data_IF_786113278161
#
_entry.id   IF_786113278161
#
_cell.length_a   1.000
_cell.length_b   1.000
_cell.length_c   1.000
_cell.angle_alpha   90.00
_cell.angle_beta   90.00
_cell.angle_gamma   90.00
#
_symmetry.space_group_name_H-M   'P 1'
#
loop_
_entity.id
_entity.type
_entity.pdbx_description
1 polymer ?
#
# COMPACT_ATOMS: atom_id res chain seq x y z
N UNK A 1 -25.82 -17.74 -19.09
CA UNK A 1 -25.22 -16.34 -19.60
C UNK A 1 -26.36 -15.40 -19.73
N UNK A 2 -27.03 -15.20 -20.17
CA UNK A 2 -27.59 -14.15 -20.90
C UNK A 2 -28.76 -13.34 -19.62
N UNK A 3 -29.02 -14.41 -18.53
CA UNK A 3 -29.53 -13.50 -17.11
C UNK A 3 -28.68 -12.76 -16.31
N UNK A 4 -27.25 -12.80 -16.25
CA UNK A 4 -26.46 -12.31 -15.35
C UNK A 4 -26.18 -11.07 -15.54
N UNK A 5 -26.24 -10.54 -16.94
CA UNK A 5 -25.27 -9.03 -17.47
C UNK A 5 -27.05 -8.30 -17.46
N UNK A 6 -28.21 -8.32 -17.10
CA UNK A 6 -29.24 -7.52 -17.37
C UNK A 6 -29.46 -6.74 -16.54
N UNK A 7 -29.39 -5.53 -17.19
CA UNK A 7 -28.83 -4.06 -16.63
C UNK A 7 -30.52 -3.43 -16.04
N UNK A 8 -31.30 -3.89 -15.99
CA UNK A 8 -32.58 -3.53 -15.11
C UNK A 8 -32.24 -3.48 -13.47
N UNK A 9 -31.47 -4.00 -13.13
CA UNK A 9 -30.80 -3.92 -11.73
C UNK A 9 -29.83 -3.25 -11.30
N UNK A 10 -29.56 -2.23 -10.82
CA UNK A 10 -28.26 -1.35 -10.34
C UNK A 10 -27.04 -2.13 -9.84
N UNK A 11 -26.32 -2.05 -10.64
CA UNK A 11 -24.92 -2.75 -10.44
C UNK A 11 -24.47 -3.02 -8.98
N UNK A 12 -24.52 -2.13 -7.60
CA UNK A 12 -24.16 -2.73 -6.70
C UNK A 12 -24.31 -3.80 -6.17
N UNK A 13 -26.26 -4.23 -6.51
CA UNK A 13 -26.96 -5.40 -6.36
C UNK A 13 -26.67 -6.55 -7.06
N UNK A 14 -25.71 -6.63 -8.05
CA UNK A 14 -25.46 -7.40 -9.37
C UNK A 14 -24.72 -8.65 -8.41
N UNK A 15 -25.65 -9.71 -8.32
CA UNK A 15 -24.46 -11.04 -7.75
C UNK A 15 -22.88 -11.28 -8.78
N UNK A 16 -22.82 -10.92 -9.57
CA UNK A 16 -21.63 -11.46 -10.24
C UNK A 16 -20.85 -9.94 -9.73
N UNK A 17 -21.02 -8.54 -9.58
CA UNK A 17 -20.16 -7.71 -9.55
C UNK A 17 -19.59 -7.71 -8.26
N UNK A 18 -20.64 -8.15 -7.17
CA UNK A 18 -20.09 -8.24 -5.50
C UNK A 18 -18.92 -9.11 -5.25
N UNK A 19 -19.03 -10.77 -6.40
CA UNK A 19 -18.32 -11.34 -6.54
C UNK A 19 -16.97 -11.15 -7.04
N UNK A 20 -16.70 -10.20 -7.69
CA UNK A 20 -15.54 -9.50 -8.51
C UNK A 20 -15.09 -8.73 -7.30
N UNK A 21 -15.80 -7.78 -6.41
CA UNK A 21 -15.55 -7.02 -5.76
C UNK A 21 -14.61 -7.66 -4.54
N UNK A 22 -15.51 -9.22 -4.13
CA UNK A 22 -14.84 -10.10 -3.10
C UNK A 22 -13.58 -10.41 -3.27
N UNK A 23 -13.54 -11.13 -5.07
CA UNK A 23 -12.76 -11.76 -4.97
C UNK A 23 -11.15 -10.37 -5.19
N UNK A 24 -11.45 -9.71 -5.53
CA UNK A 24 -10.47 -8.47 -5.50
C UNK A 24 -10.22 -8.06 -4.49
N UNK A 25 -11.00 -7.82 -3.17
CA UNK A 25 -10.57 -7.75 -2.05
C UNK A 25 -9.63 -8.58 -1.12
N UNK A 26 -9.79 -10.42 -1.36
CA UNK A 26 -9.42 -11.25 -1.49
C UNK A 26 -8.04 -11.26 -1.39
N UNK A 27 -7.49 -10.50 -3.00
CA UNK A 27 -5.99 -10.47 -3.87
C UNK A 27 -5.38 -9.78 -3.45
N UNK A 28 -5.97 -8.08 -3.27
CA UNK A 28 -5.77 -7.07 -2.69
C UNK A 28 -5.25 -7.32 -1.19
N UNK A 29 -6.01 -7.62 -0.30
CA UNK A 29 -5.49 -7.64 1.36
C UNK A 29 -4.29 -8.56 0.89
N UNK A 30 -4.29 -10.21 0.27
CA UNK A 30 -3.05 -10.76 0.67
C UNK A 30 -2.21 -10.42 -0.34
N UNK A 31 -2.19 -9.25 -0.82
CA UNK A 31 -1.08 -8.42 -2.04
C UNK A 31 -0.33 -7.64 -1.21
N UNK A 32 -0.77 -6.88 -0.10
CA UNK A 32 -0.25 -5.70 0.67
C UNK A 32 0.18 -6.32 1.94
N UNK A 33 -0.01 -7.65 2.56
CA UNK A 33 0.47 -8.14 3.22
C UNK A 33 2.03 -8.79 2.72
N UNK A 34 1.96 -9.35 1.69
CA UNK A 34 3.38 -9.67 1.30
C UNK A 34 4.35 -8.95 0.53
N UNK A 35 3.57 -7.59 0.60
CA UNK A 35 4.39 -6.82 -0.10
C UNK A 35 5.34 -6.21 1.23
N UNK A 36 4.79 -6.40 2.44
CA UNK A 36 5.23 -5.28 3.65
C UNK A 36 6.38 -5.88 4.34
N UNK A 37 5.89 -8.12 4.07
CA UNK A 37 6.39 -9.01 3.90
C UNK A 37 7.83 -8.72 3.50
N UNK A 38 8.14 -8.52 2.09
CA UNK A 38 9.05 -8.94 1.60
C UNK A 38 9.91 -7.73 1.42
N UNK A 39 8.99 -6.19 1.11
CA UNK A 39 9.41 -4.42 1.91
C UNK A 39 10.58 -4.98 3.53
N UNK A 40 10.00 -5.93 4.00
CA UNK A 40 11.36 -5.76 5.56
C UNK A 40 12.02 -6.77 5.56
N UNK A 41 12.06 -7.22 4.18
CA UNK A 41 13.46 -8.02 4.10
C UNK A 41 14.95 -7.56 3.91
N UNK A 42 15.99 -8.18 4.78
CA UNK A 42 17.47 -7.66 3.90
C UNK A 42 17.15 -7.29 2.61
N UNK A 43 18.33 -6.35 2.48
CA UNK A 43 18.92 -5.99 1.16
C UNK A 43 19.56 -7.45 0.26
N UNK A 44 19.98 -8.02 1.08
CA UNK A 44 20.84 -9.58 0.71
C UNK A 44 19.61 -10.53 0.31
N UNK A 45 19.01 -10.49 1.04
CA UNK A 45 17.55 -11.64 0.78
C UNK A 45 16.58 -11.26 -0.31
N UNK A 46 16.58 -10.32 -0.75
CA UNK A 46 16.32 -9.02 -2.09
C UNK A 46 16.64 -9.56 -3.20
N UNK A 47 16.28 -10.37 -4.26
CA UNK A 47 16.76 -10.16 -5.48
C UNK A 47 16.38 -9.29 -6.26
N UNK A 48 17.12 -8.43 -7.30
CA UNK A 48 16.49 -7.56 -8.44
C UNK A 48 15.02 -7.63 -8.61
N UNK A 49 14.73 -9.38 -8.60
CA UNK A 49 13.97 -9.76 -9.82
C UNK A 49 12.64 -10.17 -8.82
N UNK A 50 12.70 -9.99 -7.31
CA UNK A 50 11.61 -9.72 -6.75
C UNK A 50 10.77 -8.62 -6.29
N UNK A 51 12.03 -7.18 -6.49
CA UNK A 51 11.32 -6.42 -6.40
C UNK A 51 10.51 -5.92 -7.73
N UNK A 52 11.23 -6.62 -9.01
CA UNK A 52 10.69 -6.14 -9.93
C UNK A 52 9.32 -7.07 -10.56
N UNK A 53 9.20 -8.68 -9.83
CA UNK A 53 7.75 -8.65 -9.74
C UNK A 53 6.78 -8.20 -8.80
N UNK A 54 7.05 -7.85 -7.95
CA UNK A 54 6.55 -6.60 -6.49
C UNK A 54 5.83 -5.67 -7.49
N UNK A 55 6.64 -4.92 -8.24
CA UNK A 55 6.11 -3.63 -9.18
C UNK A 55 4.87 -4.12 -10.47
N UNK A 56 5.37 -4.81 -11.03
CA UNK A 56 4.48 -5.61 -11.42
C UNK A 56 3.24 -5.88 -11.32
N UNK A 57 3.01 -6.14 -9.88
CA UNK A 57 2.23 -6.95 -9.39
C UNK A 57 1.23 -5.78 -8.64
N UNK A 58 2.35 -4.35 -7.91
CA UNK A 58 1.53 -3.62 -7.71
C UNK A 58 0.50 -2.67 -8.68
N UNK A 59 1.03 -2.78 -9.57
CA UNK A 59 0.44 -2.45 -10.87
C UNK A 59 -0.83 -2.93 -11.80
N UNK A 60 -0.58 -4.38 -11.67
CA UNK A 60 -2.27 -5.10 -12.11
C UNK A 60 -3.05 -4.71 -11.27
N UNK A 61 -2.89 -5.28 -9.70
CA UNK A 61 -3.77 -4.99 -8.49
C UNK A 61 -4.35 -3.41 -8.89
N UNK A 62 -3.57 -2.60 -8.52
CA UNK A 62 -4.09 -1.17 -8.29
C UNK A 62 -4.91 -1.13 -9.41
N UNK A 63 -4.77 -1.27 -10.69
CA UNK A 63 -5.11 -1.21 -11.92
C UNK A 63 -6.42 -2.39 -12.00
N UNK A 64 -6.61 -3.54 -11.34
CA UNK A 64 -7.96 -3.59 -10.97
C UNK A 64 -8.60 -3.08 -10.26
N UNK A 65 -8.47 -2.14 -9.48
CA UNK A 65 -9.08 -1.83 -8.30
C UNK A 65 -9.67 -0.56 -8.67
N UNK A 66 -8.77 0.17 -9.72
CA UNK A 66 -9.05 1.70 -10.41
C UNK A 66 -10.13 0.80 -11.58
N UNK A 67 -10.28 -0.31 -12.57
CA UNK A 67 -11.41 -0.67 -13.09
C UNK A 67 -12.34 -1.14 -12.63
N UNK A 68 -12.18 -1.78 -11.32
CA UNK A 68 -13.80 -1.75 -10.32
C UNK A 68 -14.62 0.00 -9.83
N UNK A 69 -13.37 0.57 -9.56
CA UNK A 69 -13.83 2.06 -9.51
C UNK A 69 -14.97 2.19 -10.75
N UNK A 70 -14.15 2.20 -11.94
CA UNK A 70 -14.51 2.84 -13.27
C UNK A 70 -15.82 2.15 -13.39
N UNK A 71 -16.06 0.73 -13.41
CA UNK A 71 -17.17 0.23 -13.56
C UNK A 71 -18.40 0.63 -13.21
N UNK A 72 -18.26 1.31 -12.14
CA UNK A 72 -19.24 1.91 -11.01
C UNK A 72 -19.83 3.17 -11.71
N UNK A 73 -18.63 4.16 -12.07
CA UNK A 73 -18.51 5.53 -12.13
C UNK A 73 -19.25 5.32 -13.74
N UNK A 74 -18.99 4.50 -14.73
CA UNK A 74 -19.01 4.11 -16.14
C UNK A 74 -20.45 3.60 -16.55
N UNK A 75 -20.77 2.95 -15.32
CA UNK A 75 -22.34 1.97 -15.15
C UNK A 75 -23.28 2.87 -16.32
N UNK A 76 -24.00 3.99 -16.08
CA UNK A 76 -24.75 5.06 -16.98
C UNK A 76 -24.47 5.14 -18.08
N UNK A 77 -22.81 5.56 -18.30
CA UNK A 77 -23.27 5.75 -20.05
C UNK A 77 -22.82 4.60 -21.06
N UNK A 78 -22.24 3.55 -20.40
CA UNK A 78 -22.25 2.38 -21.28
C UNK A 78 -23.26 1.20 -21.27
N UNK A 79 -23.87 0.94 -21.86
CA UNK A 79 -24.78 0.36 -21.88
C UNK A 79 -24.71 -1.15 -21.95
N UNK A 80 -23.77 -1.95 -22.98
CA UNK A 80 -22.85 -3.26 -22.63
C UNK A 80 -22.74 -3.42 -21.57
N UNK A 81 -22.90 -4.50 -20.29
CA UNK A 81 -22.25 -5.16 -19.62
C UNK A 81 -20.67 -5.69 -19.87
N UNK A 82 -20.62 -6.23 -20.46
CA UNK A 82 -19.11 -7.09 -20.93
C UNK A 82 -18.61 -5.63 -21.88
N UNK A 83 -18.84 -4.91 -22.15
CA UNK A 83 -18.38 -3.52 -22.71
C UNK A 83 -17.60 -2.74 -21.27
N UNK A 84 -18.78 -2.26 -20.63
CA UNK A 84 -18.57 -1.61 -19.69
C UNK A 84 -17.04 -2.64 -19.00
N UNK A 85 -17.45 -3.91 -18.45
CA UNK A 85 -16.50 -4.55 -17.77
C UNK A 85 -14.87 -4.33 -18.72
N UNK A 86 -14.67 -4.89 -20.17
CA UNK A 86 -13.38 -5.58 -20.88
C UNK A 86 -12.79 -3.31 -20.58
N UNK A 87 -13.81 -2.27 -21.34
CA UNK A 87 -13.23 -1.03 -20.90
C UNK A 87 -12.75 -0.58 -19.48
N UNK A 88 -13.38 -0.81 -18.75
CA UNK A 88 -12.87 -0.25 -17.50
C UNK A 88 -11.49 -1.37 -17.14
N UNK A 89 -11.45 -3.04 -17.42
CA UNK A 89 -10.10 -3.14 -17.39
C UNK A 89 -9.39 -2.59 -18.26
N UNK A 90 -9.46 -2.30 -19.50
CA UNK A 90 -8.12 -1.77 -20.34
C UNK A 90 -7.73 -0.65 -20.16
N UNK A 91 -8.94 0.21 -19.30
CA UNK A 91 -8.34 1.51 -18.99
C UNK A 91 -7.28 1.57 -17.86
N UNK A 92 -8.32 0.88 -16.64
CA UNK A 92 -7.50 0.79 -15.48
C UNK A 92 -6.47 0.32 -15.63
N UNK A 93 -5.90 -1.09 -15.88
CA UNK A 93 -4.56 -1.62 -15.92
C UNK A 93 -3.87 -0.79 -16.97
N UNK A 94 -4.20 -0.02 -18.29
CA UNK A 94 -3.51 0.28 -18.60
C UNK A 94 -2.29 1.94 -18.05
N UNK A 95 -3.90 2.57 -17.53
CA UNK A 95 -3.67 3.63 -16.40
C UNK A 95 -2.93 3.08 -15.67
N UNK A 96 -2.83 2.53 -15.14
CA UNK A 96 -1.80 1.82 -13.54
C UNK A 96 -0.66 1.58 -13.74
N UNK A 97 -0.28 0.54 -15.31
CA UNK A 97 0.73 0.25 -15.58
C UNK A 97 1.46 1.25 -15.86
N UNK A 98 1.12 2.48 -16.47
CA UNK A 98 2.02 3.70 -16.80
C UNK A 98 2.06 4.25 -15.72
N UNK A 99 1.35 4.85 -15.04
CA UNK A 99 1.32 5.98 -14.19
C UNK A 99 2.08 5.58 -12.92
N UNK A 100 1.79 4.70 -12.08
CA UNK A 100 2.88 4.13 -11.16
C UNK A 100 4.29 4.17 -11.40
N UNK A 101 4.95 3.63 -12.67
CA UNK A 101 5.43 3.55 -13.37
C UNK A 101 6.70 5.09 -13.56
N UNK A 102 5.77 5.86 -14.38
CA UNK A 102 5.79 7.09 -14.33
C UNK A 102 6.06 8.20 -13.01
N UNK A 103 5.24 8.01 -11.56
CA UNK A 103 5.60 8.71 -10.83
C UNK A 103 6.67 7.92 -10.35
N UNK A 104 7.01 6.57 -10.00
CA UNK A 104 8.21 6.01 -9.37
C UNK A 104 9.58 6.81 -9.92
N UNK A 105 9.84 6.02 -11.25
CA UNK A 105 10.37 6.78 -12.09
C UNK A 105 10.99 8.57 -12.33
N UNK A 106 10.09 9.00 -11.95
CA UNK A 106 9.93 10.41 -12.10
C UNK A 106 10.25 10.95 -10.46
N UNK A 107 9.97 9.86 -9.30
CA UNK A 107 10.77 10.63 -7.83
C UNK A 107 12.16 10.14 -8.01
N UNK A 108 12.48 8.93 -8.55
CA UNK A 108 13.69 8.53 -8.50
C UNK A 108 14.83 8.96 -9.50
N UNK A 109 14.63 9.69 -10.77
CA UNK A 109 15.35 10.58 -11.39
C UNK A 109 15.68 11.54 -10.75
N UNK A 110 14.94 12.12 -10.01
CA UNK A 110 15.09 13.60 -9.19
C UNK A 110 15.93 13.35 -7.70
N UNK A 111 16.20 11.99 -7.58
CA UNK A 111 16.90 11.98 -6.41
C UNK A 111 18.24 12.53 -6.40
N UNK A 112 18.66 13.29 -5.26
CA UNK A 112 20.07 13.94 -4.58
C UNK A 112 21.00 12.88 -4.32
N UNK A 113 22.16 13.41 -4.24
CA UNK A 113 23.19 12.11 -4.06
C UNK A 113 23.44 12.13 -2.14
N UNK A 114 22.05 13.22 -1.60
CA UNK A 114 22.12 12.61 0.03
C UNK A 114 20.67 11.54 0.08
N UNK A 115 19.91 11.96 -0.52
CA UNK A 115 18.78 10.95 -0.20
C UNK A 115 19.02 9.49 -0.91
N UNK A 116 20.32 9.55 -1.95
CA UNK A 116 20.85 7.91 -2.73
C UNK A 116 21.17 7.73 -1.31
N UNK A 117 22.44 8.14 -0.58
CA UNK A 117 23.61 7.70 1.05
C UNK A 117 22.29 7.32 1.88
N UNK A 118 21.47 8.15 1.74
CA UNK A 118 20.28 7.85 3.44
C UNK A 118 19.15 6.77 3.19
N UNK A 119 18.68 6.52 2.19
CA UNK A 119 18.17 5.44 1.60
C UNK A 119 18.82 4.43 1.66
N UNK A 120 19.84 4.28 1.43
CA UNK A 120 21.07 3.12 1.98
C UNK A 120 21.41 2.99 3.12
N UNK A 121 21.85 4.07 4.04
CA UNK A 121 22.19 3.95 5.16
C UNK A 121 21.01 3.70 6.31
N UNK A 122 20.06 4.42 5.60
CA UNK A 122 18.62 3.98 6.96
C UNK A 122 17.99 2.44 6.22
N UNK A 123 18.35 1.68 5.19
CA UNK A 123 17.72 0.40 4.93
C UNK A 123 18.73 -0.53 5.94
N UNK A 124 20.39 -0.63 5.93
CA UNK A 124 21.02 -1.33 6.98
C UNK A 124 20.26 -0.78 8.33
N UNK A 125 20.25 0.28 9.14
CA UNK A 125 19.58 0.83 9.79
C UNK A 125 18.26 0.70 10.72
N UNK A 126 17.44 -0.13 9.51
CA UNK A 126 15.98 -0.94 9.81
C UNK A 126 16.07 -1.87 10.67
N UNK A 127 16.90 -2.70 11.11
CA UNK A 127 17.08 -3.65 12.35
C UNK A 127 17.18 -2.78 13.49
N UNK A 128 18.14 -1.68 13.13
CA UNK A 128 17.91 -0.67 14.82
C UNK A 128 16.67 0.00 15.26
N UNK A 129 16.44 0.15 14.28
CA UNK A 129 14.87 1.02 14.13
C UNK A 129 14.09 -0.06 14.76
N UNK A 130 13.65 -0.85 14.17
CA UNK A 130 12.55 -2.26 14.52
C UNK A 130 12.99 -2.87 15.96
N UNK A 131 14.18 -2.11 16.32
CA UNK A 131 14.62 -2.50 18.06
C UNK A 131 14.46 -1.22 19.19
N UNK A 132 13.75 -0.12 18.22
CA UNK A 132 13.98 0.96 19.53
C UNK A 132 15.08 2.02 19.45
N UNK A 133 16.44 1.83 18.95
CA UNK A 133 17.62 2.22 19.03
C UNK A 133 17.73 3.14 17.90
N UNK A 134 16.81 3.59 17.63
CA UNK A 134 17.31 5.01 16.90
C UNK A 134 16.37 6.53 17.33
N UNK A 135 17.34 7.69 17.21
CA UNK A 135 17.03 8.74 17.32
C UNK A 135 17.12 9.57 15.70
N UNK A 136 16.29 10.70 16.00
CA UNK A 136 16.41 11.73 15.06
C UNK A 136 16.53 12.74 15.58
N UNK A 137 17.54 13.37 15.55
CA UNK A 137 18.10 14.77 15.66
C UNK A 137 18.35 14.49 17.33
N UNK A 138 18.23 13.67 17.56
CA UNK A 138 18.35 13.11 19.23
C UNK A 138 16.90 13.26 20.10
N UNK A 139 15.99 13.00 18.87
CA UNK A 139 14.40 12.53 19.57
C UNK A 139 14.56 11.05 19.17
N UNK A 140 13.74 10.12 19.75
CA UNK A 140 13.68 9.18 20.45
C UNK A 140 12.28 8.85 19.23
N UNK A 141 12.51 7.74 18.31
CA UNK A 141 11.51 6.88 17.38
C UNK A 141 10.52 6.06 17.89
N UNK A 142 11.04 5.75 18.70
CA UNK A 142 10.50 4.62 19.98
C UNK A 142 10.87 4.31 21.20
N UNK A 143 9.96 4.36 22.17
CA UNK A 143 10.42 4.01 24.02
C UNK A 143 10.84 2.65 23.93
N UNK A 144 11.03 1.90 23.19
CA UNK A 144 11.51 0.45 23.14
C UNK A 144 11.30 -0.69 21.41
N UNK A 145 11.34 -2.03 21.40
CA UNK A 145 11.04 -2.57 20.16
C UNK A 145 10.02 -2.55 19.74
N UNK A 146 9.87 -2.40 18.01
CA UNK A 146 8.52 -2.06 18.00
C UNK A 146 7.90 -3.64 17.89
N UNK A 147 6.18 -3.06 17.85
CA UNK A 147 5.39 -3.85 18.53
C UNK A 147 4.95 -4.78 17.50
N UNK A 148 4.81 -6.21 17.68
CA UNK A 148 4.71 -7.26 16.87
C UNK A 148 3.53 -6.55 15.56
N UNK A 149 2.81 -6.14 15.60
CA UNK A 149 1.37 -5.28 14.61
C UNK A 149 2.41 -4.17 13.55
N UNK A 150 3.33 -3.33 14.49
CA UNK A 150 3.95 -2.08 13.59
C UNK A 150 4.94 -2.91 12.93
N UNK A 151 5.68 -3.77 13.67
CA UNK A 151 6.76 -4.29 12.94
C UNK A 151 6.74 -4.30 11.26
N UNK A 152 5.80 -5.11 10.67
CA UNK A 152 6.08 -5.07 8.92
C UNK A 152 5.75 -4.06 8.51
N UNK A 153 4.91 -3.12 8.75
CA UNK A 153 5.12 -1.95 8.26
C UNK A 153 6.12 -0.99 8.48
N UNK A 154 6.51 -0.80 9.73
CA UNK A 154 7.79 -0.06 9.90
C UNK A 154 9.30 -0.51 9.38
N UNK A 155 9.14 -1.91 9.15
CA UNK A 155 10.29 -2.58 8.31
C UNK A 155 10.57 -2.18 7.35
N UNK A 156 8.94 -2.65 6.13
CA UNK A 156 8.56 -2.13 4.95
C UNK A 156 9.18 -0.44 4.67
N UNK A 157 8.40 0.47 5.61
CA UNK A 157 8.82 1.60 5.22
C UNK A 157 9.39 2.53 5.90
N UNK A 158 10.02 2.24 6.62
CA UNK A 158 11.15 2.91 7.44
C UNK A 158 12.42 3.76 6.70
N UNK A 159 12.61 3.03 5.68
CA UNK A 159 13.51 3.56 5.15
C UNK A 159 13.00 5.30 4.03
N UNK A 160 11.88 4.98 3.60
CA UNK A 160 10.68 6.11 3.00
C UNK A 160 10.44 6.79 4.24
N UNK A 161 10.47 6.75 5.32
CA UNK A 161 9.62 7.64 6.39
C UNK A 161 11.10 8.98 6.75
N UNK A 162 12.11 8.92 6.28
CA UNK A 162 13.75 9.31 7.02
C UNK A 162 13.57 9.90 6.05
N UNK A 163 12.92 9.79 4.60
CA UNK A 163 13.47 10.50 3.38
C UNK A 163 13.42 12.10 3.69
N UNK A 164 14.40 12.73 3.08
CA UNK A 164 14.19 14.20 3.37
C UNK A 164 15.29 14.86 4.87
N UNK A 165 15.55 13.71 5.57
CA UNK A 165 16.71 13.80 6.74
C UNK A 165 17.70 13.66 5.72
N UNK A 166 19.23 14.17 6.11
CA UNK A 166 20.65 13.84 5.85
C UNK A 166 20.77 12.75 6.91
N UNK A 167 21.48 11.84 6.04
CA UNK A 167 22.35 10.65 7.56
C UNK A 167 22.81 10.98 8.56
N UNK A 168 23.33 12.52 8.70
CA UNK A 168 23.71 12.61 10.07
C UNK A 168 22.64 13.27 11.17
N UNK A 169 21.52 12.78 10.65
CA UNK A 169 20.41 13.24 11.51
C UNK A 169 19.64 12.30 11.88
N UNK A 170 20.18 11.01 11.77
CA UNK A 170 19.68 9.74 12.02
C UNK A 170 21.69 8.95 13.26
N UNK A 171 20.65 8.98 14.46
CA UNK A 171 21.40 8.75 15.23
C UNK A 171 21.46 7.16 15.42
N UNK A 172 21.90 6.42 15.29
CA UNK A 172 21.98 4.71 15.86
C UNK A 172 22.35 4.85 17.16
N UNK A 173 21.66 4.53 18.06
CA UNK A 173 22.32 4.48 19.53
C UNK A 173 22.97 2.92 19.91
N UNK A 174 23.47 2.20 19.25
CA UNK A 174 23.84 1.08 19.11
C UNK A 174 25.01 0.81 18.44
N UNK A 175 26.48 0.57 19.41
CA UNK A 175 27.67 0.64 18.51
C UNK A 175 27.92 0.22 17.43
N UNK A 176 26.64 -0.37 16.54
CA UNK A 176 26.40 -0.80 15.21
C UNK A 176 26.78 0.58 14.04
N UNK A 177 27.05 1.35 14.94
CA UNK A 177 27.17 2.63 13.73
C UNK A 177 28.94 2.21 13.50
N UNK A 178 29.45 1.73 14.52
CA UNK A 178 31.04 1.39 14.08
C UNK A 178 30.58 0.55 12.49
N UNK A 179 30.17 -0.83 12.48
CA UNK A 179 29.68 -1.80 11.50
C UNK A 179 29.37 -0.43 9.94
N UNK A 180 28.07 0.95 10.11
CA UNK A 180 28.00 1.49 9.03
C UNK A 180 29.35 1.91 8.80
N UNK A 181 30.21 2.67 9.63
CA UNK A 181 31.50 3.36 8.82
C UNK A 181 32.56 2.63 8.71
N UNK A 182 32.36 0.89 8.57
CA UNK A 182 32.94 0.03 8.17
C UNK A 182 32.92 -0.31 6.65
N UNK A 183 33.03 0.41 5.75
CA UNK A 183 32.87 0.04 4.33
C UNK A 183 33.84 -0.74 3.85
N UNK A 184 33.41 -1.55 3.15
CA UNK A 184 34.26 -2.49 2.81
C UNK A 184 35.51 -1.78 1.99
N UNK A 185 36.56 -2.00 1.73
CA UNK A 185 37.25 -1.10 0.97
C UNK A 185 37.08 -0.27 -0.51
N UNK A 186 36.10 -1.03 -1.03
CA UNK A 186 34.98 0.05 -2.28
C UNK A 186 33.57 0.24 -1.67
N UNK A 187 33.49 1.73 -1.42
CA UNK A 187 32.46 2.27 -1.22
C UNK A 187 30.85 1.74 -2.09
N UNK A 188 29.79 1.72 -1.96
CA UNK A 188 28.26 1.37 -2.70
C UNK A 188 28.50 1.74 -4.03
N UNK A 189 28.18 0.74 -4.73
CA UNK A 189 28.00 1.53 -6.31
C UNK A 189 26.86 2.63 -6.21
N UNK A 190 27.27 3.20 -7.15
CA UNK A 190 25.68 4.61 -7.41
C UNK A 190 24.44 3.12 -7.86
N UNK A 191 24.75 2.51 -8.83
CA UNK A 191 23.79 1.73 -8.65
C UNK A 191 23.31 1.02 -7.65
N UNK A 192 23.46 0.47 -6.54
CA UNK A 192 22.65 0.01 -5.66
C UNK A 192 22.23 0.83 -4.65
N UNK A 193 22.55 2.11 -4.60
CA UNK A 193 22.16 3.17 -3.93
C UNK A 193 21.25 3.61 -4.64
N UNK A 194 21.00 3.51 -5.86
CA UNK A 194 19.75 3.83 -6.86
C UNK A 194 18.51 3.00 -6.86
N UNK A 195 19.07 1.65 -6.40
CA UNK A 195 17.99 0.47 -6.37
C UNK A 195 17.66 0.52 -4.80
N UNK A 196 17.93 1.17 -3.74
CA UNK A 196 17.69 1.40 -2.28
C UNK A 196 17.04 2.26 -2.71
N UNK A 197 16.89 3.19 -2.72
CA UNK A 197 16.25 4.54 -3.16
C UNK A 197 15.36 3.95 -4.22
N UNK A 198 14.73 3.42 -5.04
CA UNK A 198 14.04 2.75 -5.66
C UNK A 198 13.15 2.22 -4.53
N UNK A 199 13.18 1.62 -4.14
CA UNK A 199 12.45 0.47 -3.11
C UNK A 199 11.78 1.60 -2.08
N UNK A 200 12.78 2.28 -2.00
CA UNK A 200 12.47 3.40 -0.78
C UNK A 200 10.98 4.12 -1.07
N UNK A 201 10.76 4.42 -2.83
CA UNK A 201 10.16 5.12 -3.37
C UNK A 201 9.00 4.32 -3.71
N UNK A 202 9.33 2.73 -4.42
CA UNK A 202 8.09 2.54 -4.92
C UNK A 202 7.48 1.78 -3.87
N UNK A 203 7.87 0.97 -2.65
CA UNK A 203 6.79 0.64 -1.49
C UNK A 203 6.40 1.64 -1.13
N UNK A 204 5.92 2.47 -0.69
CA UNK A 204 4.74 3.95 -0.19
C UNK A 204 3.98 3.68 -1.00
N UNK A 205 4.72 4.28 -2.66
CA UNK A 205 3.58 4.35 -3.48
C UNK A 205 2.89 3.18 -4.46
N UNK A 206 3.20 1.74 -4.05
CA UNK A 206 2.37 0.67 -4.62
C UNK A 206 1.39 0.43 -3.00
N UNK A 207 2.33 0.25 -1.82
CA UNK A 207 1.40 0.20 -0.66
C UNK A 207 0.15 1.03 -0.89
N UNK A 208 0.37 2.04 -0.47
CA UNK A 208 -0.71 3.81 -0.19
C UNK A 208 -1.67 3.88 -1.73
N UNK A 209 -1.19 3.59 -2.75
CA UNK A 209 -2.01 3.02 -4.32
C UNK A 209 -3.39 2.04 -4.41
N UNK A 210 -2.62 0.72 -3.77
CA UNK A 210 -3.27 -0.24 -3.20
C UNK A 210 -4.13 -0.40 -2.18
N UNK A 211 -4.03 0.26 -1.07
CA UNK A 211 -4.38 0.37 0.26
C UNK A 211 -5.62 1.42 -0.33
N UNK A 212 -5.81 2.33 -0.91
CA UNK A 212 -6.37 3.07 -1.33
C UNK A 212 -8.21 2.54 -1.89
N UNK A 213 -7.33 2.00 -2.99
CA UNK A 213 -8.38 0.99 -4.24
C UNK A 213 -8.71 0.10 -3.66
N UNK A 214 -8.28 -0.53 -2.70
CA UNK A 214 -8.61 -2.01 -1.88
C UNK A 214 -10.06 -1.46 -1.10
N UNK A 215 -9.15 0.15 0.03
CA UNK A 215 -10.75 0.35 0.89
C UNK A 215 -11.74 1.08 -0.16
N UNK A 216 -11.62 1.57 -0.96
CA UNK A 216 -12.84 2.25 -1.89
C UNK A 216 -13.74 0.93 -2.69
N UNK A 217 -12.92 -0.22 -2.83
CA UNK A 217 -13.74 -1.52 -3.47
C UNK A 217 -14.26 -2.22 -2.37
N UNK A 218 -13.81 -2.51 -1.10
CA UNK A 218 -14.33 -2.74 0.11
C UNK A 218 -15.40 -2.32 0.66
N UNK A 219 -15.50 -1.24 0.26
CA UNK A 219 -17.07 -0.18 0.94
C UNK A 219 -17.93 -0.33 -0.10
N UNK A 220 -17.56 -0.18 -1.45
CA UNK A 220 -18.54 -1.03 -2.44
C UNK A 220 -19.31 -2.33 -2.41
N UNK A 221 -18.36 -3.38 -1.92
CA UNK A 221 -18.49 -4.52 -1.57
C UNK A 221 -19.61 -4.16 -0.06
N UNK A 222 -18.86 -4.13 0.87
CA UNK A 222 -19.96 -3.70 2.03
C UNK A 222 -21.50 -3.23 1.76
N UNK A 223 -21.25 -1.76 0.84
CA UNK A 223 -22.21 -1.01 0.58
C UNK A 223 -23.58 -2.34 -0.16
N UNK A 224 -23.07 -2.73 -1.28
CA UNK A 224 -24.00 -4.00 -1.74
C UNK A 224 -24.58 -4.77 -1.35
N UNK A 225 -23.83 -5.50 -0.01
CA UNK A 225 -23.95 -6.68 0.87
C UNK A 225 -24.96 -6.12 1.67
N UNK A 226 -24.84 -4.99 2.61
CA UNK A 226 -26.11 -4.15 3.38
C UNK A 226 -27.26 -4.25 2.51
N UNK A 227 -27.37 -3.67 1.31
CA UNK A 227 -28.16 -3.32 0.74
C UNK A 227 -29.27 -4.95 -0.04
N UNK A 228 -28.14 -6.20 -0.45
CA UNK A 228 -28.48 -7.23 -0.41
C UNK A 228 -29.47 -7.61 0.85
N UNK A 229 -28.71 -7.50 1.99
CA UNK A 229 -29.22 -8.17 3.31
C UNK A 229 -31.04 -7.16 3.44
N UNK A 230 -30.84 -6.23 3.36
CA UNK A 230 -32.10 -5.28 3.54
C UNK A 230 -33.37 -5.70 2.09
N UNK A 231 -33.24 -6.35 1.43
CA UNK A 231 -33.55 -6.72 -0.02
C UNK A 231 -33.80 -7.99 1.17
N UNK A 232 -33.16 -9.07 1.05
CA UNK A 232 -33.94 -10.40 2.11
C UNK A 232 -35.09 -10.29 2.92
N UNK A 233 -34.44 -8.87 3.85
CA UNK A 233 -35.42 -8.49 4.95
C UNK A 233 -36.88 -8.38 4.71
N UNK A 234 -36.95 -8.03 3.43
CA UNK A 234 -38.16 -7.18 2.92
C UNK A 234 -38.34 -5.72 2.93
N UNK A 235 -37.02 -5.19 3.38
CA UNK A 235 -37.41 -3.39 3.64
C UNK A 235 -37.12 -3.31 2.37
N UNK A 236 -37.59 -3.26 1.58
CA UNK A 236 -37.79 -2.59 0.19
C UNK A 236 -37.67 -1.20 0.22
N UNK A 237 -38.79 -0.48 0.45
CA UNK A 237 -38.40 1.26 1.20
C UNK A 237 -37.33 1.79 1.71
N UNK A 238 -36.75 1.01 2.41
CA UNK A 238 -35.75 1.53 3.04
C UNK A 238 -34.41 1.29 1.93
N UNK A 239 -34.26 0.31 1.45
CA UNK A 239 -33.40 -0.17 0.85
C UNK A 239 -33.10 0.85 -0.47
N UNK A 240 -33.99 1.45 -0.83
CA UNK A 240 -34.27 2.30 -2.15
C UNK A 240 -33.90 3.60 -1.29
N UNK A 241 -33.92 3.98 -0.35
CA UNK A 241 -33.55 5.51 0.32
C UNK A 241 -32.23 5.38 0.99
N UNK A 242 -31.68 3.96 0.78
CA UNK A 242 -30.64 3.82 0.93
C UNK A 242 -29.10 3.54 0.25
N UNK A 243 -29.83 3.21 -1.26
CA UNK A 243 -29.38 3.19 -1.88
C UNK A 243 -28.10 4.21 -2.24
N UNK A 244 -28.41 5.35 -2.11
CA UNK A 244 -27.49 5.99 -2.71
C UNK A 244 -26.03 6.68 -1.47
N UNK A 245 -26.95 6.45 -0.12
CA UNK A 245 -26.15 6.50 1.17
C UNK A 245 -25.58 5.64 1.69
N UNK A 246 -25.31 4.48 1.14
CA UNK A 246 -24.80 2.81 2.26
C UNK A 246 -23.25 3.28 1.40
N UNK A 247 -22.80 3.36 0.03
CA UNK A 247 -21.44 4.32 -0.01
C UNK A 247 -20.56 5.04 1.01
N UNK A 248 -21.25 6.05 0.65
CA UNK A 248 -20.45 6.96 1.74
C UNK A 248 -20.60 7.05 3.01
N UNK A 249 -21.68 6.15 3.92
CA UNK A 249 -21.70 5.46 4.87
C UNK A 249 -20.27 4.40 5.28
N UNK A 250 -20.38 3.86 4.40
CA UNK A 250 -19.03 2.53 4.44
C UNK A 250 -17.85 3.30 4.38
N UNK A 251 -17.46 4.11 3.27
CA UNK A 251 -16.29 5.13 2.69
C UNK A 251 -16.47 6.22 4.18
N UNK A 252 -17.46 6.75 4.99
CA UNK A 252 -17.03 7.45 6.14
C UNK A 252 -16.24 6.58 7.33
N UNK A 253 -17.02 5.54 7.43
CA UNK A 253 -16.70 4.45 8.62
C UNK A 253 -15.16 3.85 8.47
N UNK A 254 -15.10 3.43 7.42
CA UNK A 254 -13.98 2.90 6.86
C UNK A 254 -12.59 3.82 7.47
N UNK A 255 -12.79 4.86 6.47
CA UNK A 255 -11.58 5.95 6.79
C UNK A 255 -11.62 6.61 8.02
N UNK A 256 -13.03 6.41 8.83
CA UNK A 256 -12.00 6.73 10.37
C UNK A 256 -11.68 5.74 11.03
N UNK A 257 -11.93 4.98 10.82
CA UNK A 257 -11.28 3.43 11.24
C UNK A 257 -9.66 3.23 11.30
N UNK A 258 -9.46 3.90 9.56
CA UNK A 258 -8.02 3.61 8.84
C UNK A 258 -7.79 4.80 9.44
N UNK A 259 -7.80 6.16 9.68
CA UNK A 259 -7.52 7.10 10.30
C UNK A 259 -7.33 7.17 12.46
N UNK A 260 -8.05 6.50 12.64
CA UNK A 260 -7.86 6.56 14.30
C UNK A 260 -7.45 5.32 14.37
N UNK A 261 -6.96 4.44 13.96
CA UNK A 261 -5.85 3.26 14.41
C UNK A 261 -4.64 3.82 14.75
N UNK A 262 -4.43 3.01 15.91
CA UNK A 262 -3.40 3.53 17.07
C UNK A 262 -2.36 3.29 16.45
N UNK A 263 -0.47 3.76 16.24
CA UNK A 263 0.34 3.36 15.41
C UNK A 263 1.89 4.16 16.49
N UNK A 264 2.23 2.99 17.49
CA UNK A 264 3.14 4.21 18.42
C UNK A 264 4.11 4.73 17.69
N UNK A 265 4.43 4.33 17.00
CA UNK A 265 5.29 4.78 15.88
C UNK A 265 5.10 6.19 15.15
N UNK A 266 4.08 5.94 14.19
CA UNK A 266 3.47 7.32 13.98
C UNK A 266 3.29 8.53 15.03
N UNK A 267 2.23 8.02 15.93
CA UNK A 267 2.18 8.71 17.43
C UNK A 267 3.49 9.45 18.07
N UNK A 268 4.60 8.79 17.73
CA UNK A 268 5.85 9.09 18.57
C UNK A 268 6.55 11.06 18.62
N UNK A 269 6.93 11.07 19.16
CA UNK A 269 7.59 12.55 18.91
C UNK A 269 8.76 12.51 17.75
N UNK A 270 9.56 11.23 17.51
CA UNK A 270 10.72 11.35 16.27
C UNK A 270 9.97 11.41 15.44
N UNK A 271 8.47 10.78 14.83
CA UNK A 271 8.11 10.71 13.61
C UNK A 271 7.52 12.48 13.44
N UNK A 272 6.59 12.54 14.40
CA UNK A 272 5.57 13.66 14.41
C UNK A 272 6.61 14.96 14.25
N UNK A 273 7.99 14.94 15.04
CA UNK A 273 8.11 16.68 15.10
C UNK A 273 9.76 16.11 14.10
N UNK A 274 9.90 15.15 13.74
CA UNK A 274 10.92 15.54 13.06
C UNK A 274 11.08 14.75 11.13
N UNK A 275 10.69 13.08 11.34
CA UNK A 275 10.85 12.86 10.09
C UNK A 275 9.31 12.76 9.14
N UNK A 276 8.26 13.23 9.87
CA UNK A 276 7.26 14.01 8.94
C UNK A 276 7.12 14.86 8.33
N UNK A 277 7.38 16.59 9.23
CA UNK A 277 8.10 17.71 8.40
C UNK A 277 9.04 17.40 7.65
N UNK A 278 10.17 16.88 7.36
CA UNK A 278 11.64 16.80 6.53
C UNK A 278 10.60 15.79 5.33
N UNK A 279 10.11 14.62 5.50
CA UNK A 279 9.16 14.32 4.03
C UNK A 279 8.55 15.11 3.52
N UNK A 280 7.76 15.85 4.33
CA UNK A 280 6.24 16.82 3.40
C UNK A 280 7.17 18.15 2.67
N UNK A 281 7.84 18.21 3.08
CA UNK A 281 8.91 19.35 2.65
C UNK A 281 9.48 18.72 1.67
N UNK A 282 10.72 18.09 1.83
CA UNK A 282 11.59 18.04 0.99
C UNK A 282 10.78 16.69 -0.46
N UNK A 283 9.83 16.02 0.14
CA UNK A 283 9.03 14.77 -0.63
C UNK A 283 7.81 15.25 -1.12
N UNK A 284 7.20 16.06 -1.12
CA UNK A 284 5.76 15.95 -1.19
C UNK A 284 4.96 15.11 -2.07
N UNK A 285 5.45 14.89 -2.75
CA UNK A 285 4.76 13.66 -4.12
C UNK A 285 5.07 12.91 -3.24
N UNK A 286 5.77 11.58 -1.86
CA UNK A 286 5.69 10.63 -2.04
C UNK A 286 4.96 10.81 -0.28
N UNK A 287 5.04 12.10 -0.25
CA UNK A 287 4.51 11.77 1.66
C UNK A 287 3.12 11.59 1.88
N UNK A 288 2.16 11.81 0.64
CA UNK A 288 1.17 11.43 0.90
C UNK A 288 0.62 9.74 0.82
N UNK A 289 1.28 9.40 0.17
CA UNK A 289 1.42 8.02 -0.11
C UNK A 289 1.84 7.08 1.33
N UNK A 290 3.07 8.05 1.81
CA UNK A 290 3.30 6.98 3.31
C UNK A 290 2.38 7.13 4.45
N UNK A 291 2.18 8.20 4.55
CA UNK A 291 1.39 8.87 5.68
C UNK A 291 0.24 8.44 5.29
N UNK A 292 -0.32 7.87 4.12
CA UNK A 292 -1.53 6.99 4.45
C UNK A 292 -1.47 6.00 4.64
N UNK A 293 -0.36 4.86 3.92
CA UNK A 293 0.10 3.58 4.06
C UNK A 293 -0.61 3.38 5.96
N UNK A 294 0.86 4.25 6.50
CA UNK A 294 1.07 4.45 8.36
C UNK A 294 -0.34 4.31 9.42
N UNK A 295 -0.90 5.11 8.48
CA UNK A 295 -1.93 5.35 9.11
C UNK A 295 -2.86 4.59 9.06
N UNK A 296 -3.58 3.77 7.73
CA UNK A 296 -4.47 2.89 7.20
C UNK A 296 -4.11 1.71 7.34
N UNK A 297 -3.07 1.07 6.85
CA UNK A 297 -2.58 -0.60 7.27
C UNK A 297 -2.88 -0.82 8.93
N UNK A 298 -2.16 -0.31 9.99
CA UNK A 298 -2.61 -0.75 11.13
C UNK A 298 -4.34 -1.41 11.32
N UNK A 299 -4.97 -0.38 11.33
CA UNK A 299 -6.41 -0.64 10.89
C UNK A 299 -6.88 -2.17 10.21
N UNK A 300 -5.73 -2.79 9.23
CA UNK A 300 -6.33 -3.93 8.80
C UNK A 300 -5.24 -5.26 8.67
N UNK A 301 -4.52 -4.49 9.00
CA UNK A 301 -3.29 -6.04 10.25
C UNK A 301 -3.51 -7.41 10.15
N UNK A 302 -4.21 -7.40 10.86
CA UNK A 302 -5.08 -8.84 11.09
C UNK A 302 -6.03 -9.71 10.67
N UNK A 303 -6.48 -8.58 9.25
CA UNK A 303 -7.53 -9.24 8.23
C UNK A 303 -6.81 -9.51 7.49
N UNK A 304 -5.49 -8.75 7.05
CA UNK A 304 -4.48 -8.77 6.13
C UNK A 304 -3.82 -10.22 6.18
N UNK A 305 -3.61 -10.20 7.35
CA UNK A 305 -2.77 -11.73 7.53
C UNK A 305 -3.61 -12.93 7.21
N UNK A 306 -4.78 -13.24 8.20
CA UNK A 306 -5.72 -13.73 8.10
C UNK A 306 -6.10 -14.03 6.55
N UNK A 307 -6.77 -13.03 5.86
CA UNK A 307 -6.95 -13.53 4.03
C UNK A 307 -5.70 -14.03 3.52
N UNK A 308 -4.50 -13.48 3.66
CA UNK A 308 -3.38 -14.64 2.81
C UNK A 308 -2.96 -15.76 3.71
N UNK A 309 -2.79 -16.15 4.83
CA UNK A 309 -2.88 -17.26 4.80
C UNK A 309 -4.15 -18.19 4.79
N UNK A 310 -5.28 -18.07 4.90
CA UNK A 310 -6.59 -18.95 4.93
C UNK A 310 -6.74 -18.98 4.07
N UNK A 311 -7.16 -17.74 3.08
CA UNK A 311 -8.15 -17.74 1.87
C UNK A 311 -7.01 -17.43 0.30
N UNK A 312 -5.85 -17.43 0.39
CA UNK A 312 -5.05 -17.75 -1.06
C UNK A 312 -3.79 -18.65 -0.50
N UNK A 313 -3.78 -19.22 0.41
CA UNK A 313 -2.61 -20.27 1.15
C UNK A 313 -1.18 -19.80 1.07
N UNK A 314 -0.97 -18.36 1.17
CA UNK A 314 0.15 -18.25 1.13
C UNK A 314 0.86 -18.05 -0.29
N UNK A 315 0.00 -17.29 -0.88
CA UNK A 315 0.39 -17.25 -2.73
C UNK A 315 1.54 -16.37 -2.70
N UNK A 316 2.63 -16.80 -3.16
CA UNK A 316 4.03 -16.07 -3.34
C UNK A 316 3.82 -14.55 -4.38
N UNK A 317 3.00 -14.86 -5.64
CA UNK A 317 2.91 -13.67 -6.38
C UNK A 317 4.69 -12.95 -7.13
N UNK A 318 4.58 -14.21 -7.29
CA UNK A 318 6.25 -14.29 -8.15
C UNK A 318 5.56 -14.43 -9.91
N UNK A 319 6.48 -13.81 -11.00
CA UNK A 319 6.02 -13.37 -12.23
C UNK A 319 6.18 -15.09 -12.59
N UNK A 320 4.66 -15.44 -13.28
CA UNK A 320 4.59 -17.05 -13.87
C UNK A 320 5.42 -17.36 -14.94
N UNK A 321 5.95 -16.06 -16.01
CA UNK A 321 6.86 -16.61 -16.94
C UNK A 321 8.86 -16.42 -16.59
N UNK A 322 8.73 -16.23 -14.98
CA UNK A 322 10.14 -16.43 -14.08
C UNK A 322 10.07 -17.59 -13.81
N UNK A 323 9.90 -18.27 -14.31
CA UNK A 323 10.41 -20.40 -13.41
C UNK A 323 11.68 -20.22 -13.40
N UNK A 324 12.33 -20.60 -12.75
CA UNK A 324 13.50 -21.41 -12.17
C UNK A 324 14.41 -21.49 -13.79
#
# INVERSE_FOLDING_TARGET
>A
MRRFFDKSTALPLQPWFLVLLAAYAVLELSFNHRLLELASGSLADMRAAQLHDMEAWARVVSGLGLALLLMRWLDKAIHSRPLLVLSSCAVGLLLMWHLQKAVVDAIVDRADQTDLVMSFSSHLGTAEALRGRVELRGVQVLEGPAPAPVRPVMGALWTSSVLGLAPDDVDILSGATQLLGHWPMAGPSNAQMRDAYRKAVMTPVALGASLLFGLLNLCQLLAGLSLVVLGRLGLLGLQQRLLSWMLPAWVAACLTWSLTASNVWVDSPGYQLVARPALWQAKPYLAPFLDWSLRAEPAWSDLLVWVHRQLLLDFDFRNPLNTP
#
